data_IF_535831305690
#
_entry.id   IF_535831305690
#
_cell.length_a   1.000
_cell.length_b   1.000
_cell.length_c   1.000
_cell.angle_alpha   90.00
_cell.angle_beta   90.00
_cell.angle_gamma   90.00
#
_symmetry.space_group_name_H-M   'P 1'
#
loop_
_entity.id
_entity.type
_entity.pdbx_description
1 polymer ?
#
# COMPACT_ATOMS: atom_id res chain seq x y z
N UNK A 1 2.63 25.66 -3.04
CA UNK A 1 3.10 25.02 -3.74
C UNK A 1 4.78 25.42 -3.82
N UNK A 2 5.59 24.07 -4.09
CA UNK A 2 7.54 24.17 -3.65
C UNK A 2 7.59 23.69 -4.91
N UNK A 3 9.04 24.48 -5.36
CA UNK A 3 10.16 24.27 -6.62
C UNK A 3 10.51 22.89 -6.21
N UNK A 4 10.99 21.35 -6.90
CA UNK A 4 12.07 20.49 -6.34
C UNK A 4 12.87 20.06 -7.52
N UNK A 5 13.85 20.31 -7.49
CA UNK A 5 14.73 19.20 -7.96
C UNK A 5 15.63 17.96 -7.37
N UNK A 6 15.07 16.69 -8.57
CA UNK A 6 15.65 15.66 -7.68
C UNK A 6 16.32 14.93 -8.66
N UNK A 7 17.71 14.14 -8.34
CA UNK A 7 18.58 13.81 -8.89
C UNK A 7 18.82 13.00 -8.14
N UNK A 8 20.05 12.04 -8.93
CA UNK A 8 21.01 11.18 -8.40
C UNK A 8 22.60 11.97 -8.13
N UNK A 9 23.28 11.67 -6.94
CA UNK A 9 24.24 12.00 -6.34
C UNK A 9 25.53 10.84 -6.12
N UNK A 10 26.47 11.22 -5.82
CA UNK A 10 27.60 10.42 -4.81
C UNK A 10 28.20 11.14 -3.90
N UNK A 11 28.02 10.81 -2.67
CA UNK A 11 28.39 11.75 -1.56
C UNK A 11 29.51 11.06 -1.38
N UNK A 12 30.77 11.83 -0.98
CA UNK A 12 32.09 11.19 -0.51
C UNK A 12 32.01 11.42 1.15
N UNK A 13 32.20 9.80 1.77
CA UNK A 13 32.49 10.38 2.87
C UNK A 13 33.86 9.30 3.35
N UNK A 14 34.62 9.63 4.47
CA UNK A 14 35.99 8.90 4.53
C UNK A 14 36.60 8.22 3.48
N UNK A 15 36.23 8.81 2.15
CA UNK A 15 37.18 7.94 1.00
C UNK A 15 35.89 6.72 0.58
N UNK A 16 34.63 6.78 1.28
CA UNK A 16 33.57 5.84 0.32
C UNK A 16 32.37 6.40 -0.57
N UNK A 17 32.29 6.06 -1.70
CA UNK A 17 31.58 6.85 -2.72
C UNK A 17 29.99 6.34 -2.60
N UNK A 18 29.07 6.63 -1.82
CA UNK A 18 27.77 6.16 -1.91
C UNK A 18 26.63 7.23 -2.87
N UNK A 19 26.02 6.33 -3.62
CA UNK A 19 24.91 7.08 -4.59
C UNK A 19 23.71 7.29 -3.33
N UNK A 20 23.60 8.23 -3.26
CA UNK A 20 22.34 9.04 -2.59
C UNK A 20 21.63 9.91 -3.78
N UNK A 21 19.86 9.62 -3.58
CA UNK A 21 19.31 10.91 -4.42
C UNK A 21 19.36 12.47 -3.36
N UNK A 22 19.46 13.06 -4.39
CA UNK A 22 19.73 14.61 -3.98
C UNK A 22 18.50 15.43 -3.96
N UNK A 23 17.29 16.02 -2.89
CA UNK A 23 16.30 16.26 -3.40
C UNK A 23 16.50 18.18 -3.02
N UNK A 24 16.68 19.07 -3.35
CA UNK A 24 16.64 20.14 -3.51
C UNK A 24 15.49 21.14 -3.60
N UNK A 25 15.25 21.65 -2.36
CA UNK A 25 14.07 22.36 -1.84
C UNK A 25 14.09 23.83 -1.98
N UNK A 26 12.81 24.88 -2.15
CA UNK A 26 12.95 25.90 -1.82
C UNK A 26 11.97 26.13 -0.37
N UNK A 27 11.88 27.60 0.25
CA UNK A 27 12.06 27.94 1.00
C UNK A 27 10.07 27.80 1.57
N UNK A 28 9.18 27.34 0.45
CA UNK A 28 8.10 27.32 1.12
C UNK A 28 7.93 25.59 0.94
N UNK A 29 8.96 24.76 1.14
CA UNK A 29 8.49 23.10 0.95
C UNK A 29 7.72 22.79 2.18
N UNK A 30 8.91 23.77 3.48
CA UNK A 30 8.00 23.12 4.64
C UNK A 30 6.28 23.31 5.13
N UNK A 31 5.84 24.08 4.06
CA UNK A 31 4.66 24.11 4.26
C UNK A 31 4.00 23.68 3.23
N UNK A 32 4.21 22.90 2.28
CA UNK A 32 3.84 22.27 1.94
C UNK A 32 3.73 20.52 1.96
N UNK A 33 4.87 20.07 2.56
CA UNK A 33 5.17 19.22 3.03
C UNK A 33 5.39 18.75 4.79
N UNK A 34 4.95 18.28 5.28
CA UNK A 34 5.22 18.20 6.93
C UNK A 34 6.47 17.29 7.25
N UNK A 35 7.76 17.85 6.35
CA UNK A 35 8.66 17.80 6.91
C UNK A 35 9.29 17.94 8.27
N UNK A 36 9.23 18.54 8.98
CA UNK A 36 8.83 19.51 10.59
C UNK A 36 8.79 18.01 11.39
N UNK A 37 7.87 17.13 11.21
CA UNK A 37 7.74 16.09 11.78
C UNK A 37 8.34 15.01 11.63
N UNK A 38 9.05 14.83 10.74
CA UNK A 38 9.76 13.41 10.20
C UNK A 38 11.05 14.07 10.53
N UNK A 39 11.62 15.09 11.05
CA UNK A 39 12.98 15.69 11.37
C UNK A 39 13.10 14.75 12.92
N UNK A 40 14.57 14.28 13.18
CA UNK A 40 15.67 13.90 14.53
C UNK A 40 16.74 14.94 14.17
N UNK A 41 17.00 14.93 15.78
CA UNK A 41 18.66 15.76 16.16
C UNK A 41 18.29 17.12 17.00
N UNK A 42 19.28 17.28 17.35
CA UNK A 42 19.19 18.56 18.44
C UNK A 42 19.43 20.17 17.10
N UNK A 43 19.26 20.37 15.96
CA UNK A 43 19.75 21.43 14.99
C UNK A 43 17.90 21.70 14.79
N UNK A 44 18.18 22.80 14.05
CA UNK A 44 17.42 23.94 13.30
C UNK A 44 17.52 23.86 12.20
N UNK A 45 15.83 23.48 11.49
CA UNK A 45 16.05 23.31 10.16
C UNK A 45 16.09 24.27 9.43
N UNK A 46 16.95 24.38 8.48
CA UNK A 46 18.29 25.58 8.01
C UNK A 46 18.88 24.83 6.98
N UNK A 47 18.34 25.08 5.73
CA UNK A 47 19.25 24.27 4.52
C UNK A 47 20.44 25.16 3.81
N UNK A 48 19.89 26.82 3.99
CA UNK A 48 20.79 27.82 3.46
C UNK A 48 21.34 28.96 4.44
N UNK A 49 22.19 29.55 4.70
CA UNK A 49 22.75 30.56 5.49
C UNK A 49 23.97 31.13 5.51
N UNK A 50 23.61 32.72 5.21
CA UNK A 50 24.58 33.66 3.89
C UNK A 50 25.54 32.56 2.85
N UNK A 51 26.51 32.55 3.16
CA UNK A 51 27.14 31.51 1.67
C UNK A 51 27.42 29.98 2.59
N UNK A 52 26.96 29.53 3.19
CA UNK A 52 27.50 28.22 3.97
C UNK A 52 25.67 27.08 3.70
N UNK A 53 25.80 26.59 2.73
CA UNK A 53 24.95 25.00 2.63
C UNK A 53 24.82 24.21 3.43
N UNK A 54 23.72 23.78 3.66
CA UNK A 54 23.57 22.79 4.78
C UNK A 54 22.93 21.57 4.36
N UNK A 55 23.00 20.47 4.82
CA UNK A 55 22.40 19.26 4.01
C UNK A 55 21.36 18.30 5.63
N UNK A 56 20.39 17.97 4.92
CA UNK A 56 19.75 17.07 5.94
C UNK A 56 19.61 15.85 5.65
N UNK A 57 20.29 14.53 5.91
CA UNK A 57 20.23 12.74 5.25
C UNK A 57 19.31 12.67 6.49
N UNK A 58 18.93 11.83 5.30
CA UNK A 58 18.02 10.07 5.86
C UNK A 58 18.63 9.55 7.27
N UNK A 59 17.92 9.01 7.78
CA UNK A 59 18.15 8.34 9.25
C UNK A 59 19.62 7.49 8.73
N UNK A 60 19.40 6.70 7.78
CA UNK A 60 19.88 5.37 7.35
C UNK A 60 21.88 6.06 6.87
N UNK A 61 21.51 7.06 6.15
CA UNK A 61 22.53 7.97 5.34
C UNK A 61 23.45 8.77 7.08
N UNK A 62 22.89 9.37 8.09
CA UNK A 62 23.26 9.74 8.90
C UNK A 62 24.13 8.45 9.66
N UNK A 63 23.07 7.31 9.83
CA UNK A 63 23.90 6.20 10.92
C UNK A 63 25.36 6.01 10.07
N UNK A 64 25.65 5.64 8.93
CA UNK A 64 26.50 5.09 8.07
C UNK A 64 27.84 6.46 8.44
N UNK A 65 27.52 7.50 8.42
CA UNK A 65 28.14 8.77 8.88
C UNK A 65 28.33 9.48 10.09
N UNK A 66 28.15 8.53 11.20
CA UNK A 66 28.76 8.29 12.74
C UNK A 66 27.85 9.03 13.39
N UNK A 67 26.00 9.55 12.82
CA UNK A 67 25.18 9.65 13.52
C UNK A 67 25.06 11.47 13.22
N UNK A 68 24.12 11.88 14.13
CA UNK A 68 23.92 13.21 13.63
C UNK A 68 24.97 14.84 13.48
N UNK A 69 25.89 14.51 14.25
CA UNK A 69 27.71 15.44 14.11
C UNK A 69 28.48 14.53 12.95
N UNK A 70 28.04 14.99 11.86
CA UNK A 70 28.89 14.44 10.88
C UNK A 70 29.64 15.93 9.66
N UNK A 71 31.02 15.83 9.62
CA UNK A 71 31.93 16.69 9.10
C UNK A 71 31.24 17.40 7.64
N UNK A 72 31.68 18.45 7.42
CA UNK A 72 31.71 19.05 5.99
C UNK A 72 31.43 17.44 4.78
N UNK A 73 30.13 17.72 4.31
CA UNK A 73 30.74 16.65 3.20
C UNK A 73 30.61 17.56 1.96
N UNK A 74 31.04 16.46 0.92
CA UNK A 74 30.71 16.86 -0.60
C UNK A 74 30.08 15.85 -1.18
N UNK A 75 29.73 16.43 -1.86
CA UNK A 75 28.20 15.82 -3.22
C UNK A 75 28.59 16.38 -4.26
N UNK A 76 28.80 15.17 -5.10
CA UNK A 76 29.30 15.13 -6.32
C UNK A 76 28.45 14.57 -7.80
N UNK A 77 28.14 15.47 -8.92
CA UNK A 77 27.17 15.18 -9.53
C UNK A 77 27.97 15.23 -11.17
N UNK A 78 26.99 13.90 -12.32
CA UNK A 78 27.87 14.78 -13.49
C UNK A 78 27.32 15.65 -13.66
N UNK A 79 28.07 16.66 -14.11
CA UNK A 79 27.79 17.70 -15.19
C UNK A 79 27.03 17.63 -16.79
N UNK A 80 25.93 18.59 -16.68
CA UNK A 80 24.86 18.13 -17.45
C UNK A 80 24.66 17.48 -17.92
N UNK A 81 24.71 16.00 -17.34
CA UNK A 81 23.81 14.47 -17.34
C UNK A 81 24.84 13.83 -18.55
N UNK A 82 26.15 14.94 -18.53
CA UNK A 82 26.92 13.95 -19.40
C UNK A 82 28.08 12.27 -18.92
N UNK A 83 28.12 11.65 -19.99
CA UNK A 83 28.64 10.39 -19.24
C UNK A 83 30.10 10.80 -18.19
N UNK A 84 30.42 10.64 -17.45
CA UNK A 84 31.82 10.45 -16.46
C UNK A 84 32.83 10.00 -17.30
N UNK A 85 33.85 11.01 -17.94
CA UNK A 85 35.01 10.83 -18.52
C UNK A 85 36.16 9.73 -17.63
N UNK A 86 36.37 8.55 -18.22
CA UNK A 86 37.10 7.79 -17.45
C UNK A 86 38.55 8.11 -17.15
N UNK A 87 38.65 9.02 -17.97
CA UNK A 87 40.11 9.89 -18.21
C UNK A 87 40.67 10.76 -17.64
N UNK A 88 39.37 11.49 -17.02
CA UNK A 88 39.48 12.76 -15.74
C UNK A 88 38.23 12.62 -15.02
N UNK A 89 37.85 12.13 -14.34
CA UNK A 89 36.62 12.05 -14.00
C UNK A 89 36.17 13.25 -12.98
N UNK A 90 37.75 14.52 -12.47
CA UNK A 90 37.32 15.42 -11.60
C UNK A 90 36.65 16.77 -12.45
N UNK A 91 37.12 16.34 -13.61
CA UNK A 91 36.28 17.87 -14.51
C UNK A 91 35.22 17.62 -15.15
N UNK A 92 34.76 16.29 -15.18
CA UNK A 92 33.01 16.06 -15.29
C UNK A 92 32.09 16.13 -14.13
N UNK A 93 33.14 15.93 -12.80
CA UNK A 93 31.87 16.37 -11.74
C UNK A 93 31.91 17.79 -11.25
N UNK A 94 30.56 18.05 -10.94
CA UNK A 94 30.52 19.14 -10.48
C UNK A 94 30.28 19.11 -8.23
N UNK A 95 31.39 19.55 -7.74
CA UNK A 95 31.21 19.04 -6.30
C UNK A 95 31.08 20.12 -5.91
N UNK A 96 29.89 20.02 -4.68
CA UNK A 96 29.27 20.95 -3.76
C UNK A 96 29.86 20.48 -2.20
N UNK A 97 30.15 21.62 -1.83
CA UNK A 97 30.40 20.87 -0.32
C UNK A 97 29.28 21.62 0.83
N UNK A 98 28.60 20.53 1.56
CA UNK A 98 27.65 21.02 2.52
C UNK A 98 27.52 20.53 3.43
N UNK A 99 27.39 21.47 5.04
CA UNK A 99 27.54 21.24 6.40
C UNK A 99 26.46 20.70 6.88
N UNK A 100 26.30 19.93 8.01
CA UNK A 100 25.83 19.63 9.14
C UNK A 100 24.60 20.28 9.61
N UNK A 101 23.24 20.12 9.84
CA UNK A 101 22.30 21.06 10.40
C UNK A 101 22.35 19.80 12.16
N UNK A 102 23.09 18.93 12.37
CA UNK A 102 22.41 18.37 13.41
C UNK A 102 21.23 17.76 13.64
N UNK A 103 20.58 17.59 11.98
CA UNK A 103 18.98 17.15 11.85
C UNK A 103 19.51 15.76 10.55
N UNK A 104 18.54 14.83 11.06
CA UNK A 104 17.96 13.68 10.17
C UNK A 104 16.67 13.54 10.20
N UNK A 105 16.57 13.33 8.60
CA UNK A 105 15.13 13.37 8.83
C UNK A 105 14.67 11.28 8.74
N UNK A 106 13.49 11.02 9.17
CA UNK A 106 13.19 9.07 9.25
C UNK A 106 11.58 9.28 8.60
N UNK A 107 11.68 8.84 7.27
CA UNK A 107 10.04 7.96 7.11
C UNK A 107 9.70 6.90 6.93
N UNK A 108 10.54 6.27 7.43
CA UNK A 108 10.76 4.55 8.20
C UNK A 108 10.11 3.95 7.25
N UNK A 109 10.65 4.33 5.73
CA UNK A 109 11.17 3.39 4.86
C UNK A 109 12.74 3.86 4.52
N UNK A 110 12.91 2.20 3.87
CA UNK A 110 14.11 2.40 3.57
C UNK A 110 15.02 3.10 2.25
N UNK A 111 14.14 2.82 1.09
CA UNK A 111 14.17 3.72 -0.10
C UNK A 111 13.82 5.18 0.10
N UNK A 112 14.19 6.07 0.87
CA UNK A 112 13.93 7.34 1.29
C UNK A 112 15.01 7.66 2.47
N UNK A 113 15.04 6.58 4.10
CA UNK A 113 15.61 7.16 4.59
C UNK A 113 17.37 6.98 4.62
N UNK A 114 17.52 5.46 3.24
CA UNK A 114 18.99 5.35 3.01
C UNK A 114 19.51 5.76 1.82
N UNK A 115 18.69 7.00 1.16
CA UNK A 115 19.80 7.32 -0.13
C UNK A 115 19.20 8.88 -0.14
N UNK A 116 18.09 9.03 0.71
CA UNK A 116 17.50 11.07 0.47
C UNK A 116 18.44 11.64 1.28
N UNK A 117 18.98 12.59 0.61
CA UNK A 117 19.57 14.14 1.27
C UNK A 117 18.75 15.41 0.58
N UNK A 118 18.23 16.32 1.78
CA UNK A 118 17.83 17.41 1.50
C UNK A 118 18.59 18.40 1.59
N UNK A 119 18.75 19.35 0.46
CA UNK A 119 19.51 20.33 0.20
C UNK A 119 18.86 21.61 0.03
N UNK A 120 19.48 22.84 0.03
CA UNK A 120 18.80 24.02 -0.80
C UNK A 120 18.65 23.89 -2.43
N UNK A 121 17.42 24.58 -2.50
CA UNK A 121 17.25 24.32 -4.16
C UNK A 121 18.27 24.91 -5.41
N UNK A 122 18.92 26.16 -4.13
CA UNK A 122 19.77 27.17 -5.12
C UNK A 122 21.21 26.01 -5.02
N UNK A 123 21.53 25.26 -4.12
CA UNK A 123 22.74 24.56 -4.05
C UNK A 123 22.43 23.21 -5.49
N UNK A 124 21.63 22.76 -5.35
CA UNK A 124 20.85 21.35 -6.13
C UNK A 124 20.84 21.90 -7.68
N UNK A 125 20.53 23.77 -7.89
CA UNK A 125 20.55 23.98 -9.45
C UNK A 125 22.17 23.97 -9.91
N UNK A 126 22.75 24.53 -8.92
CA UNK A 126 23.98 24.31 -9.06
C UNK A 126 24.88 23.27 -9.14
N UNK A 127 24.75 22.35 -8.27
CA UNK A 127 25.14 20.69 -8.79
C UNK A 127 25.05 19.73 -9.80
N UNK A 128 23.58 20.20 -10.44
CA UNK A 128 23.07 19.70 -11.49
C UNK A 128 23.05 20.36 -12.51
N UNK A 129 23.50 21.86 -12.56
CA UNK A 129 23.46 22.97 -13.81
C UNK A 129 22.44 22.62 -14.24
N UNK A 130 21.25 23.13 -13.20
CA UNK A 130 19.96 22.92 -13.85
C UNK A 130 19.33 24.24 -13.38
N UNK A 131 20.37 25.45 -13.93
CA UNK A 131 19.40 26.93 -13.53
C UNK A 131 18.43 27.10 -14.20
N UNK A 132 17.08 27.73 -13.59
CA UNK A 132 15.71 27.96 -14.12
C UNK A 132 15.17 26.75 -14.43
N UNK A 133 15.89 25.68 -13.95
CA UNK A 133 14.56 24.51 -14.49
C UNK A 133 14.22 23.75 -12.87
N UNK A 134 12.93 22.50 -12.76
CA UNK A 134 12.72 21.99 -11.81
C UNK A 134 12.38 20.56 -12.09
N UNK A 135 12.48 20.05 -11.69
CA UNK A 135 12.34 18.61 -11.79
C UNK A 135 11.02 18.35 -11.58
N UNK A 136 10.17 18.86 -10.67
CA UNK A 136 9.01 18.72 -10.05
C UNK A 136 8.34 19.87 -9.13
N UNK A 137 7.26 19.69 -9.52
CA UNK A 137 6.04 21.34 -8.25
C UNK A 137 5.65 19.96 -7.35
N UNK A 138 5.67 20.76 -6.24
CA UNK A 138 4.98 19.56 -5.05
C UNK A 138 3.54 20.85 -4.90
N UNK A 139 2.38 19.96 -4.67
CA UNK A 139 1.51 20.99 -4.68
C UNK A 139 0.79 20.30 -2.97
N UNK A 140 0.24 21.40 -2.61
CA UNK A 140 -0.67 20.74 -1.12
C UNK A 140 -1.99 21.41 -1.70
N UNK A 141 -2.99 20.17 -1.61
CA UNK A 141 -3.84 20.15 -1.81
C UNK A 141 -4.90 20.21 -0.59
N UNK A 142 -6.35 21.01 -0.42
CA UNK A 142 -7.11 20.83 0.25
C UNK A 142 -8.01 19.04 -0.31
N UNK A 143 -8.32 18.62 0.79
CA UNK A 143 -9.12 17.28 0.75
C UNK A 143 -10.67 17.61 0.08
N UNK A 144 -10.64 16.57 -1.39
CA UNK A 144 -11.78 16.76 -2.41
C UNK A 144 -11.61 17.90 -3.73
N UNK A 145 -10.39 18.69 -3.55
CA UNK A 145 -10.09 19.12 -4.48
C UNK A 145 -8.94 18.34 -5.39
N UNK A 146 -7.92 17.39 -5.16
CA UNK A 146 -6.92 16.72 -5.81
C UNK A 146 -7.11 16.41 -7.01
N UNK A 147 -8.63 15.84 -7.28
CA UNK A 147 -8.83 15.15 -9.01
C UNK A 147 -9.05 16.71 -9.89
N UNK A 148 -9.38 17.54 -9.34
CA UNK A 148 -9.53 18.97 -9.97
C UNK A 148 -8.07 19.81 -10.17
N UNK A 149 -7.21 19.89 -9.50
CA UNK A 149 -5.88 20.06 -9.50
C UNK A 149 -5.19 19.17 -10.05
N UNK A 150 -5.49 18.22 -9.99
CA UNK A 150 -4.42 16.88 -10.97
C UNK A 150 -4.93 17.33 -12.51
N UNK A 151 -6.06 17.02 -12.48
CA UNK A 151 -6.89 17.42 -14.11
C UNK A 151 -6.18 19.11 -14.53
N UNK A 152 -6.25 20.14 -14.05
CA UNK A 152 -5.29 21.56 -14.27
C UNK A 152 -3.80 21.20 -14.94
N UNK A 153 -3.07 20.50 -13.10
CA UNK A 153 -1.74 19.98 -13.26
C UNK A 153 -1.48 19.30 -14.82
N UNK A 154 -2.21 18.70 -14.93
CA UNK A 154 -2.08 17.65 -16.61
C UNK A 154 -1.77 18.40 -17.73
N UNK A 155 -2.59 19.80 -17.63
CA UNK A 155 -2.24 20.03 -18.84
C UNK A 155 -0.29 21.08 -19.37
N UNK A 156 0.20 20.89 -18.41
CA UNK A 156 1.15 21.57 -18.63
C UNK A 156 2.49 20.49 -18.22
N UNK A 157 2.05 19.36 -17.21
CA UNK A 157 2.57 18.15 -17.29
C UNK A 157 2.09 17.03 -16.82
N UNK A 158 3.35 15.17 -16.05
CA UNK A 158 2.19 14.83 -15.57
C UNK A 158 1.93 14.84 -14.20
N UNK A 159 1.00 15.10 -13.71
CA UNK A 159 0.19 15.40 -12.74
C UNK A 159 0.06 13.87 -11.89
N UNK A 160 1.32 14.09 -10.84
CA UNK A 160 0.74 12.24 -9.84
C UNK A 160 0.77 12.61 -8.27
N UNK A 161 -0.56 12.08 -8.13
CA UNK A 161 -0.90 11.78 -6.69
C UNK A 161 -0.19 11.00 -6.25
N UNK A 162 0.00 11.50 -4.86
CA UNK A 162 0.35 11.07 -3.49
C UNK A 162 0.07 9.36 -3.99
N UNK A 163 -0.61 8.31 -4.16
CA UNK A 163 -0.41 7.35 -4.54
C UNK A 163 -0.02 6.97 -5.67
N UNK A 164 0.03 7.45 -6.53
CA UNK A 164 0.44 7.44 -7.55
C UNK A 164 2.13 7.83 -7.68
N UNK A 165 2.26 8.04 -7.02
CA UNK A 165 4.38 8.33 -6.61
C UNK A 165 4.33 7.31 -6.49
N UNK A 166 3.97 6.14 -5.44
CA UNK A 166 4.44 4.85 -5.43
C UNK A 166 4.16 3.92 -6.27
N UNK A 167 3.74 3.96 -7.55
CA UNK A 167 3.37 2.72 -8.57
C UNK A 167 3.71 1.36 -8.01
N UNK A 168 5.22 1.24 -7.27
CA UNK A 168 5.76 -0.16 -7.27
C UNK A 168 4.99 -0.76 -6.37
N UNK A 169 4.62 0.39 -5.26
CA UNK A 169 3.92 0.05 -4.31
C UNK A 169 2.46 -1.24 -4.01
N UNK A 170 2.04 0.08 -4.98
CA UNK A 170 0.49 -0.53 -5.44
C UNK A 170 0.62 -1.43 -6.36
N UNK A 171 1.73 -1.47 -7.52
CA UNK A 171 1.52 -2.26 -8.17
C UNK A 171 1.66 -3.89 -7.17
N UNK A 172 2.11 -3.91 -6.11
CA UNK A 172 2.73 -5.00 -5.64
C UNK A 172 1.11 -5.64 -4.31
N UNK A 173 0.76 -4.26 -3.72
CA UNK A 173 -0.60 -4.16 -3.29
C UNK A 173 -1.57 -5.10 -4.31
N UNK A 174 -2.02 -4.55 -5.35
CA UNK A 174 -2.76 -5.38 -6.11
C UNK A 174 -2.48 -6.29 -6.24
N UNK A 175 -1.30 -6.97 -7.05
CA UNK A 175 -0.81 -8.49 -6.85
C UNK A 175 -1.36 -9.25 -5.28
N UNK A 176 -0.93 -8.56 -4.09
CA UNK A 176 -1.59 -9.86 -3.17
C UNK A 176 -2.98 -9.48 -2.80
N UNK A 177 -3.84 -8.47 -3.23
CA UNK A 177 -4.82 -8.38 -3.29
C UNK A 177 -5.39 -9.29 -4.52
N UNK A 178 -4.80 -9.35 -5.47
CA UNK A 178 -5.50 -10.86 -6.57
C UNK A 178 -5.03 -12.43 -5.98
N UNK A 179 -3.97 -12.45 -5.39
CA UNK A 179 -3.80 -14.03 -4.89
C UNK A 179 -5.05 -13.54 -4.02
N UNK A 180 -4.43 -13.26 -2.94
CA UNK A 180 -6.06 -13.56 -1.71
C UNK A 180 -7.45 -13.66 -2.29
N UNK A 181 -7.69 -12.83 -3.16
CA UNK A 181 -8.76 -13.40 -4.50
C UNK A 181 -8.89 -14.87 -4.52
N UNK A 182 -7.77 -15.37 -5.58
CA UNK A 182 -7.85 -16.49 -5.61
C UNK A 182 -7.59 -17.75 -4.72
N UNK A 183 -7.23 -17.53 -3.66
CA UNK A 183 -7.28 -18.16 -2.39
C UNK A 183 -8.50 -18.35 -1.94
N UNK A 184 -9.37 -17.34 -1.67
CA UNK A 184 -10.61 -17.35 -1.21
C UNK A 184 -11.58 -17.79 -1.97
N UNK A 185 -11.48 -18.05 -3.25
CA UNK A 185 -12.36 -18.47 -4.23
C UNK A 185 -12.33 -20.17 -4.53
N UNK A 186 -10.58 -20.39 -3.63
CA UNK A 186 -10.30 -21.76 -3.82
C UNK A 186 -11.05 -22.30 -2.33
N UNK A 187 -11.07 -21.85 -1.26
CA UNK A 187 -11.71 -21.95 -0.13
C UNK A 187 -13.24 -22.02 0.01
N UNK A 188 -14.03 -20.49 -1.12
CA UNK A 188 -15.35 -20.96 -1.54
C UNK A 188 -15.68 -22.46 -2.30
N UNK A 189 -14.73 -22.84 -3.24
CA UNK A 189 -15.50 -23.94 -4.40
C UNK A 189 -15.16 -25.23 -3.07
N UNK A 190 -14.05 -24.99 -2.36
CA UNK A 190 -14.20 -26.23 -1.49
C UNK A 190 -15.24 -26.70 -0.35
N UNK A 191 -15.73 -24.98 -0.04
CA UNK A 191 -17.05 -25.24 0.77
C UNK A 191 -18.17 -25.42 -0.17
N UNK A 192 -18.85 -25.12 -1.37
CA UNK A 192 -19.20 -25.40 -1.98
C UNK A 192 -19.51 -26.83 -2.14
N UNK A 193 -18.37 -27.63 -2.75
CA UNK A 193 -18.65 -28.97 -2.34
C UNK A 193 -18.93 -29.67 -1.58
N UNK A 194 -18.64 -29.49 -0.23
CA UNK A 194 -18.96 -29.57 1.36
C UNK A 194 -20.94 -29.57 1.31
N UNK A 195 -21.53 -28.54 1.00
CA UNK A 195 -22.53 -28.13 0.83
C UNK A 195 -23.59 -29.33 0.31
N UNK A 196 -22.70 -29.43 -1.62
CA UNK A 196 -23.34 -30.39 -2.24
C UNK A 196 -23.38 -31.77 -1.73
N UNK A 197 -22.23 -31.76 -1.07
CA UNK A 197 -21.98 -33.42 -0.53
C UNK A 197 -23.02 -33.93 0.62
N UNK A 198 -23.05 -33.02 1.59
CA UNK A 198 -23.99 -32.98 2.84
C UNK A 198 -25.45 -33.01 2.11
N UNK A 199 -25.88 -31.95 1.53
CA UNK A 199 -27.06 -31.84 0.40
C UNK A 199 -27.33 -33.49 0.44
N UNK A 200 -26.76 -34.16 -0.65
CA UNK A 200 -26.86 -35.51 -1.43
C UNK A 200 -27.37 -36.20 -0.52
N UNK A 201 -26.25 -36.18 0.72
CA UNK A 201 -26.06 -37.20 1.80
C UNK A 201 -27.86 -37.10 2.86
N UNK A 202 -28.27 -35.87 2.52
CA UNK A 202 -29.67 -36.07 3.61
C UNK A 202 -30.79 -36.11 2.58
N UNK A 203 -30.42 -36.07 1.76
CA UNK A 203 -31.63 -35.98 0.47
C UNK A 203 -31.57 -37.53 0.33
N UNK A 204 -30.86 -38.17 0.76
CA UNK A 204 -30.78 -39.69 0.66
C UNK A 204 -31.65 -40.61 1.68
N UNK A 205 -31.08 -40.06 2.47
CA UNK A 205 -31.23 -40.15 4.60
C UNK A 205 -32.93 -39.85 4.31
N UNK A 206 -33.09 -38.94 3.49
CA UNK A 206 -34.63 -38.39 3.76
C UNK A 206 -35.66 -38.76 2.52
N UNK A 207 -35.23 -40.08 1.65
CA UNK A 207 -35.92 -40.78 0.70
C UNK A 207 -36.96 -40.88 0.64
N UNK A 208 -36.88 -42.11 1.84
CA UNK A 208 -38.24 -42.80 2.36
C UNK A 208 -39.54 -41.46 3.08
N UNK A 209 -38.83 -40.69 3.34
CA UNK A 209 -40.17 -39.52 3.92
C UNK A 209 -40.52 -38.48 2.60
N UNK A 210 -39.65 -38.94 2.12
CA UNK A 210 -39.54 -37.88 0.65
C UNK A 210 -40.85 -38.64 -0.49
N UNK A 211 -40.88 -39.86 -0.29
CA UNK A 211 -41.54 -40.96 -0.66
C UNK A 211 -43.10 -41.28 -0.07
N UNK A 212 -42.98 -41.00 0.90
CA UNK A 212 -44.45 -40.99 1.80
C UNK A 212 -45.12 -39.61 1.49
N UNK A 213 -44.53 -38.73 1.42
CA UNK A 213 -45.03 -37.75 1.55
C UNK A 213 -45.73 -37.31 -0.67
N UNK A 214 -44.74 -38.23 -1.40
CA UNK A 214 -45.39 -38.33 -2.92
C UNK A 214 -46.49 -38.63 -3.14
N UNK A 215 -46.87 -40.07 -2.23
CA UNK A 215 -47.60 -40.95 -1.71
C UNK A 215 -49.11 -39.97 -1.01
N UNK A 216 -49.03 -39.22 -0.39
CA UNK A 216 -49.92 -38.60 0.12
C UNK A 216 -50.43 -37.41 -0.72
N UNK A 217 -49.94 -37.47 -2.10
CA UNK A 217 -49.93 -36.12 -2.87
C UNK A 217 -49.05 -34.82 -2.87
N UNK A 218 -48.22 -34.88 -2.48
CA UNK A 218 -47.55 -33.50 -2.55
C UNK A 218 -46.99 -33.13 -3.21
N UNK A 219 -46.85 -32.14 -4.36
CA UNK A 219 -46.28 -32.05 -5.69
C UNK A 219 -44.54 -31.76 -5.49
N UNK A 220 -44.14 -32.25 -6.49
CA UNK A 220 -42.59 -32.24 -6.54
C UNK A 220 -41.66 -31.06 -5.88
N UNK A 221 -42.95 -30.06 -7.12
CA UNK A 221 -42.31 -28.40 -6.69
C UNK A 221 -41.88 -28.05 -5.18
N UNK A 222 -42.76 -28.91 -4.11
CA UNK A 222 -43.15 -28.15 -2.63
C UNK A 222 -42.23 -28.75 -2.02
N UNK A 223 -41.81 -30.46 -2.37
CA UNK A 223 -40.79 -30.70 -1.69
C UNK A 223 -39.48 -30.51 -2.23
N UNK A 224 -39.10 -30.12 -3.54
CA UNK A 224 -38.16 -29.50 -3.96
C UNK A 224 -37.86 -28.10 -2.91
N UNK A 225 -38.80 -27.16 -2.58
CA UNK A 225 -38.39 -26.10 -2.00
C UNK A 225 -38.45 -26.07 -0.32
N UNK A 226 -38.76 -27.26 0.14
CA UNK A 226 -38.27 -27.59 1.36
C UNK A 226 -36.75 -27.52 1.62
N UNK A 227 -36.11 -28.91 0.96
CA UNK A 227 -35.34 -28.85 0.65
C UNK A 227 -34.04 -27.45 0.36
N UNK A 228 -34.44 -26.82 -0.44
CA UNK A 228 -33.60 -25.33 -0.88
C UNK A 228 -33.65 -24.72 -0.08
N UNK A 229 -34.96 -24.56 0.77
CA UNK A 229 -35.43 -23.76 1.92
C UNK A 229 -34.36 -24.16 3.30
N UNK A 230 -34.24 -25.54 3.48
CA UNK A 230 -33.06 -26.17 4.20
C UNK A 230 -31.41 -25.80 4.20
N UNK A 231 -30.90 -25.96 2.75
CA UNK A 231 -29.58 -25.40 2.27
C UNK A 231 -29.46 -23.93 2.35
N UNK A 232 -30.75 -22.55 2.64
CA UNK A 232 -30.72 -21.83 2.36
C UNK A 232 -30.36 -21.30 3.96
N UNK A 233 -31.00 -22.12 5.05
CA UNK A 233 -30.86 -21.80 6.60
C UNK A 233 -29.91 -22.16 6.85
N UNK A 234 -29.29 -23.20 6.28
CA UNK A 234 -27.90 -23.84 6.86
C UNK A 234 -26.70 -22.72 6.40
N UNK A 235 -27.17 -22.10 5.00
CA UNK A 235 -25.96 -21.18 4.28
C UNK A 235 -26.31 -19.78 5.43
N UNK A 236 -27.14 -19.31 5.49
CA UNK A 236 -27.63 -18.13 6.79
C UNK A 236 -27.03 -17.99 7.75
N UNK A 237 -27.38 -19.64 8.74
CA UNK A 237 -26.53 -19.80 9.41
C UNK A 237 -24.78 -19.66 9.85
N UNK A 238 -24.46 -20.39 9.03
CA UNK A 238 -22.63 -20.43 8.44
C UNK A 238 -22.11 -19.00 8.77
N UNK A 239 -22.84 -18.31 7.33
CA UNK A 239 -22.47 -17.06 7.36
C UNK A 239 -22.86 -16.07 8.59
N UNK A 240 -23.86 -15.73 9.27
CA UNK A 240 -23.94 -15.18 10.19
C UNK A 240 -22.71 -15.49 10.97
N UNK A 241 -22.33 -16.91 11.51
CA UNK A 241 -21.21 -17.23 12.43
C UNK A 241 -20.46 -16.68 12.14
N UNK A 242 -19.95 -17.15 10.62
CA UNK A 242 -18.22 -16.66 10.09
C UNK A 242 -18.46 -14.88 10.25
N UNK A 243 -19.53 -14.21 9.77
CA UNK A 243 -19.29 -12.97 9.70
C UNK A 243 -18.81 -12.53 11.36
N UNK A 244 -19.62 -13.36 12.26
CA UNK A 244 -19.63 -12.56 13.61
C UNK A 244 -17.85 -12.98 13.92
N UNK A 245 -17.51 -14.20 13.98
CA UNK A 245 -15.72 -14.58 14.35
C UNK A 245 -15.38 -13.54 13.72
N UNK A 246 -15.24 -13.56 11.90
CA UNK A 246 -14.11 -12.53 11.32
C UNK A 246 -14.69 -11.19 11.93
N UNK A 247 -15.45 -10.65 11.97
CA UNK A 247 -15.59 -9.15 12.44
C UNK A 247 -15.14 -9.02 13.60
N UNK A 248 -14.96 -9.89 14.80
CA UNK A 248 -14.29 -10.30 16.47
C UNK A 248 -13.29 -10.49 15.93
N UNK A 249 -12.10 -10.98 15.22
CA UNK A 249 -11.30 -10.82 15.06
C UNK A 249 -10.51 -9.94 14.73
N UNK A 250 -11.08 -9.25 13.69
CA UNK A 250 -10.48 -7.88 12.79
C UNK A 250 -10.96 -6.55 14.13
N UNK A 251 -11.34 -6.81 15.11
CA UNK A 251 -11.81 -5.66 16.13
C UNK A 251 -10.45 -6.02 17.17
N UNK A 252 -10.36 -7.22 17.50
CA UNK A 252 -9.48 -8.02 17.63
C UNK A 252 -8.09 -7.12 17.62
N UNK A 253 -7.62 -7.45 16.85
CA UNK A 253 -6.34 -7.11 15.84
C UNK A 253 -6.35 -5.27 16.31
N UNK A 254 -8.16 -4.42 15.80
CA UNK A 254 -7.62 -3.05 15.84
C UNK A 254 -7.41 -2.72 17.18
N UNK A 255 -7.83 -3.54 18.01
CA UNK A 255 -7.64 -2.65 19.46
C UNK A 255 -6.78 -3.19 19.99
N UNK A 256 -6.42 -4.66 20.00
CA UNK A 256 -4.95 -4.91 20.70
C UNK A 256 -3.73 -5.47 19.59
N UNK A 257 -3.88 -4.88 18.03
CA UNK A 257 -2.22 -4.74 17.44
C UNK A 257 -2.07 -6.22 17.72
N UNK A 258 -2.34 -7.34 17.34
CA UNK A 258 -1.75 -8.53 17.69
C UNK A 258 -1.14 -9.29 16.45
N UNK A 259 -0.96 -8.52 15.47
CA UNK A 259 -0.52 -8.71 14.45
C UNK A 259 0.37 -7.28 14.16
N UNK A 260 1.60 -7.73 14.20
CA UNK A 260 2.99 -6.31 13.89
C UNK A 260 3.45 -6.04 13.19
N UNK A 261 3.68 -5.26 11.82
CA UNK A 261 4.08 -5.20 10.44
C UNK A 261 5.70 -4.96 10.36
N UNK A 262 6.08 -5.58 11.76
CA UNK A 262 7.76 -5.61 11.71
C UNK A 262 8.51 -5.70 13.22
N UNK A 263 9.33 -5.69 13.42
CA UNK A 263 10.15 -6.10 15.17
C UNK A 263 10.73 -5.22 15.32
N UNK A 264 10.72 -4.00 14.37
CA UNK A 264 11.67 -2.76 14.94
C UNK A 264 11.55 -1.81 15.47
N UNK A 265 11.60 -0.42 16.30
CA UNK A 265 10.82 0.57 16.51
C UNK A 265 10.55 1.56 16.21
N UNK A 266 11.20 1.39 14.73
CA UNK A 266 10.98 2.51 13.28
C UNK A 266 10.18 2.57 12.73
N UNK A 267 9.31 1.88 13.11
CA UNK A 267 7.49 1.86 12.03
C UNK A 267 6.77 3.14 12.64
N UNK A 268 6.28 3.82 11.98
CA UNK A 268 5.11 4.61 12.25
C UNK A 268 4.11 4.15 12.96
N UNK A 269 3.59 3.03 12.03
CA UNK A 269 2.83 2.39 12.35
C UNK A 269 2.52 0.78 13.13
N UNK A 270 3.03 0.42 14.13
CA UNK A 270 3.59 -0.71 14.22
C UNK A 270 2.08 -1.99 14.32
N UNK A 271 0.98 -1.50 13.80
CA UNK A 271 -0.01 -2.21 14.03
C UNK A 271 -0.58 -2.66 12.62
N UNK A 272 -0.50 -3.52 12.45
CA UNK A 272 -1.30 -4.06 10.91
C UNK A 272 -2.76 -3.02 11.22
N UNK A 273 -3.03 -2.28 9.93
CA UNK A 273 -4.51 -1.08 10.13
C UNK A 273 -5.16 -2.34 9.43
N UNK A 274 -6.64 -2.53 10.26
CA UNK A 274 -7.62 -2.93 9.66
C UNK A 274 -9.26 -2.17 9.42
N UNK A 275 -9.07 -2.21 8.79
CA UNK A 275 -10.72 -1.22 8.34
C UNK A 275 -11.99 -1.91 7.96
N UNK A 276 -12.98 -2.20 9.01
CA UNK A 276 -14.10 -3.18 8.72
C UNK A 276 -15.61 -2.04 7.86
N UNK A 277 -15.88 -2.28 6.67
CA UNK A 277 -16.96 -1.66 6.29
C UNK A 277 -18.07 -2.62 6.50
N UNK A 278 -19.07 -1.86 6.66
CA UNK A 278 -20.50 -2.70 6.80
C UNK A 278 -20.70 -2.84 5.71
N UNK A 279 -20.42 -2.04 4.49
CA UNK A 279 -20.82 -2.55 3.01
C UNK A 279 -19.97 -3.78 2.41
N UNK A 280 -18.89 -4.38 3.32
CA UNK A 280 -17.90 -5.10 2.58
C UNK A 280 -18.45 -6.48 3.10
N UNK A 281 -19.11 -6.77 4.46
CA UNK A 281 -20.37 -7.31 5.49
C UNK A 281 -21.82 -8.02 4.79
N UNK A 282 -22.36 -6.91 3.96
CA UNK A 282 -23.49 -7.05 3.26
C UNK A 282 -22.55 -7.76 2.31
N UNK A 283 -21.89 -7.28 1.08
CA UNK A 283 -21.66 -7.96 0.21
C UNK A 283 -20.94 -9.20 0.68
N UNK A 284 -20.35 -9.62 1.59
CA UNK A 284 -20.05 -11.13 1.78
C UNK A 284 -21.27 -11.72 1.75
N UNK A 285 -22.57 -11.50 2.82
CA UNK A 285 -23.60 -12.32 2.87
C UNK A 285 -24.28 -12.70 2.17
N UNK A 286 -24.86 -11.21 0.78
CA UNK A 286 -25.15 -11.63 -0.55
C UNK A 286 -24.38 -12.78 -1.26
N UNK A 287 -22.88 -12.82 -1.24
CA UNK A 287 -22.36 -13.70 -2.74
C UNK A 287 -22.06 -14.69 -1.77
N UNK A 288 -22.39 -15.06 -0.48
CA UNK A 288 -22.76 -16.71 0.19
C UNK A 288 -23.83 -17.05 0.53
N UNK A 289 -24.57 -16.36 0.22
CA UNK A 289 -26.26 -16.52 -0.24
C UNK A 289 -26.18 -17.20 -1.54
N UNK A 290 -25.92 -16.38 -2.65
CA UNK A 290 -26.01 -16.59 -3.93
C UNK A 290 -25.31 -17.82 -4.10
N UNK A 291 -24.06 -17.90 -3.76
CA UNK A 291 -23.53 -19.23 -3.88
C UNK A 291 -23.97 -20.69 -2.92
N UNK A 292 -24.21 -20.24 -1.34
CA UNK A 292 -25.31 -21.56 -1.19
C UNK A 292 -26.57 -21.79 -2.03
N UNK A 293 -27.17 -20.82 -2.54
CA UNK A 293 -28.11 -20.85 -3.55
C UNK A 293 -27.95 -22.42 -4.71
N UNK A 294 -27.12 -21.86 -5.37
CA UNK A 294 -26.71 -22.32 -6.42
C UNK A 294 -25.80 -24.13 -5.94
N UNK A 295 -25.25 -23.77 -5.11
CA UNK A 295 -25.35 -25.64 -4.20
C UNK A 295 -25.65 -26.33 -3.77
N UNK A 296 -27.26 -25.41 -3.13
CA UNK A 296 -28.18 -26.54 -2.86
C UNK A 296 -28.62 -26.54 -4.02
N UNK A 297 -28.97 -26.28 -5.34
CA UNK A 297 -30.16 -26.01 -6.23
C UNK A 297 -29.99 -27.44 -7.11
N UNK A 298 -28.51 -27.46 -7.08
CA UNK A 298 -27.58 -28.28 -8.15
C UNK A 298 -28.25 -29.95 -8.06
N UNK A 299 -28.06 -30.48 -6.70
CA UNK A 299 -27.96 -31.78 -6.34
C UNK A 299 -30.21 -31.90 -6.04
N UNK A 300 -30.61 -31.37 -5.32
CA UNK A 300 -31.62 -30.96 -5.36
C UNK A 300 -32.32 -31.20 -6.77
N UNK A 301 -32.17 -30.84 -7.91
CA UNK A 301 -32.70 -30.56 -8.73
C UNK A 301 -32.28 -31.83 -10.00
N UNK A 302 -30.85 -32.51 -9.53
CA UNK A 302 -30.70 -33.74 -9.96
C UNK A 302 -31.28 -35.08 -9.68
N UNK A 303 -31.21 -35.36 -8.55
CA UNK A 303 -31.78 -36.09 -7.47
C UNK A 303 -33.29 -35.82 -7.37
N UNK A 304 -34.11 -35.57 -7.99
CA UNK A 304 -35.34 -35.23 -8.20
C UNK A 304 -35.99 -35.48 -9.33
N UNK A 305 -35.02 -35.62 -10.74
CA UNK A 305 -35.02 -35.87 -12.34
C UNK A 305 -34.66 -37.25 -12.79
N UNK A 306 -33.71 -37.59 -11.48
CA UNK A 306 -33.43 -39.23 -12.08
C UNK A 306 -34.97 -40.08 -11.65
N UNK A 307 -35.96 -39.15 -10.87
CA UNK A 307 -37.19 -40.59 -10.63
C UNK A 307 -38.04 -40.36 -11.79
N UNK A 308 -37.78 -39.86 -12.55
CA UNK A 308 -39.02 -39.69 -13.48
C UNK A 308 -38.77 -40.20 -14.49
N UNK A 309 -37.36 -40.68 -14.76
CA UNK A 309 -36.60 -42.20 -16.13
C UNK A 309 -36.72 -43.36 -15.16
#
# INVERSE_FOLDING_TARGET
MSRVIEDEALILFRGHPQVITVKGVDDNFPKVSNVKGILFGSGTYQLHRADVEYAIPGVGIGQMMGGTEFPALQICAPRGGEKINVMDPLESLSVEEVNNTGLMFSVNQRKYDDRYVLVSYDMAQRLFEKEGRCSAFEIKTQPGLEEIVKKYAGRYGKAKNRMEQQEDIFGIMQIEKLLAYVFLSFIMLVACFNIISSMSMLLLEKQHDVQTLSHLGMPEKRLRRIFICEGHIITLIGTMIGIVVGTTLCLVQQYCGIIQLGTGDNFIVRNYPVNVHVLDLALILLTAMVIGHFATWYPVHRLTKEKND
#
